data_IF_116287725741
#
_entry.id   IF_116287725741
#
_cell.length_a   1.000
_cell.length_b   1.000
_cell.length_c   1.000
_cell.angle_alpha   90.00
_cell.angle_beta   90.00
_cell.angle_gamma   90.00
#
_symmetry.space_group_name_H-M   'P 1'
#
loop_
_entity.id
_entity.type
_entity.pdbx_description
1 polymer ?
#
# COMPACT_ATOMS: atom_id res chain seq x y z
N UNK A 1 25.33 10.21 20.96
CA UNK A 1 24.71 8.77 19.74
C UNK A 1 24.75 7.84 19.97
N UNK A 2 25.79 7.25 20.90
CA UNK A 2 26.82 6.23 20.71
C UNK A 2 25.90 5.04 21.98
N UNK A 3 25.94 6.15 22.86
CA UNK A 3 25.50 5.57 24.29
C UNK A 3 23.54 5.05 24.24
N UNK A 4 23.03 5.54 23.23
CA UNK A 4 21.32 5.19 22.83
C UNK A 4 21.25 4.02 22.24
N UNK A 5 22.02 3.72 20.98
CA UNK A 5 22.02 2.40 20.35
C UNK A 5 22.73 1.55 21.33
N UNK A 6 23.82 1.64 22.04
CA UNK A 6 24.19 0.53 23.16
C UNK A 6 23.29 0.15 24.15
N UNK A 7 22.57 1.07 24.85
CA UNK A 7 20.98 1.02 25.56
C UNK A 7 20.57 0.16 24.62
N UNK A 8 19.42 0.16 23.88
CA UNK A 8 18.77 -0.38 22.71
C UNK A 8 19.14 -1.85 22.69
N UNK A 9 20.71 -1.84 22.04
CA UNK A 9 21.18 -3.49 21.97
C UNK A 9 20.98 -4.18 23.21
N UNK A 10 21.50 -3.66 24.30
CA UNK A 10 21.50 -4.02 25.65
C UNK A 10 19.77 -4.35 26.08
N UNK A 11 18.94 -3.90 25.77
CA UNK A 11 17.52 -4.07 26.09
C UNK A 11 17.09 -4.92 25.07
N UNK A 12 17.47 -5.14 24.00
CA UNK A 12 16.92 -6.67 22.82
C UNK A 12 17.76 -7.79 23.42
N UNK A 13 18.89 -7.55 23.84
CA UNK A 13 19.78 -8.81 24.13
C UNK A 13 18.72 -9.04 25.77
N UNK A 14 18.04 -8.70 26.42
CA UNK A 14 18.13 -9.06 27.70
C UNK A 14 16.59 -9.63 27.45
N UNK A 15 15.66 -8.76 26.36
CA UNK A 15 14.68 -9.33 26.47
C UNK A 15 14.84 -10.75 25.29
N UNK A 16 15.53 -10.96 24.52
CA UNK A 16 15.82 -12.50 23.73
C UNK A 16 16.52 -13.51 25.07
N UNK A 17 17.44 -13.00 25.94
CA UNK A 17 17.82 -13.71 26.82
C UNK A 17 16.41 -14.28 27.82
N UNK A 18 15.88 -13.02 28.28
CA UNK A 18 14.74 -13.58 29.43
C UNK A 18 13.60 -14.49 28.22
N UNK A 19 13.70 -14.51 27.54
CA UNK A 19 12.30 -15.51 26.44
C UNK A 19 12.82 -16.49 26.55
N UNK A 20 14.26 -16.71 26.07
CA UNK A 20 15.00 -18.11 25.81
C UNK A 20 15.18 -18.70 27.30
N UNK A 21 15.18 -18.30 28.16
CA UNK A 21 15.18 -18.90 29.24
C UNK A 21 14.22 -19.38 29.93
N UNK A 22 13.08 -18.78 29.82
CA UNK A 22 11.43 -19.31 29.66
C UNK A 22 10.92 -20.02 29.08
N UNK A 23 11.42 -20.36 27.54
CA UNK A 23 10.70 -21.08 26.99
C UNK A 23 11.96 -22.80 27.16
N UNK A 24 12.77 -22.29 27.86
CA UNK A 24 13.94 -23.37 27.88
C UNK A 24 13.72 -24.50 29.18
N UNK A 25 13.10 -23.42 30.34
CA UNK A 25 12.96 -23.75 31.46
C UNK A 25 11.26 -24.64 31.50
N UNK A 26 10.37 -23.94 30.62
CA UNK A 26 9.08 -24.92 30.22
C UNK A 26 9.61 -25.65 29.91
N UNK A 27 10.12 -25.61 28.82
CA UNK A 27 10.38 -27.36 28.02
C UNK A 27 11.20 -28.15 29.01
N UNK A 28 12.34 -27.90 29.57
CA UNK A 28 12.81 -28.95 31.01
C UNK A 28 11.84 -29.32 32.14
N UNK A 29 10.96 -28.14 32.20
CA UNK A 29 9.97 -29.19 33.14
C UNK A 29 8.37 -30.01 32.80
N UNK A 30 8.53 -29.80 31.27
CA UNK A 30 7.54 -30.54 30.86
C UNK A 30 8.61 -31.83 29.81
N UNK A 31 9.43 -31.78 29.89
CA UNK A 31 10.24 -32.85 28.77
C UNK A 31 9.39 -34.33 28.80
N UNK A 32 8.80 -34.60 30.35
CA UNK A 32 7.73 -35.98 29.42
C UNK A 32 6.56 -35.98 29.66
N UNK A 33 6.16 -34.78 29.13
CA UNK A 33 4.88 -34.14 28.77
C UNK A 33 4.64 -33.96 27.22
N UNK A 34 4.56 -35.04 26.46
CA UNK A 34 4.26 -34.63 25.22
C UNK A 34 3.20 -33.76 24.14
N UNK A 35 2.12 -34.13 25.36
CA UNK A 35 0.76 -33.10 25.28
C UNK A 35 1.55 -31.54 25.19
N UNK A 36 2.18 -31.44 26.23
CA UNK A 36 2.88 -29.79 26.68
C UNK A 36 4.21 -29.23 25.48
N UNK A 37 4.78 -30.39 25.35
CA UNK A 37 5.88 -29.70 24.16
C UNK A 37 5.31 -29.53 23.12
N UNK A 38 4.10 -30.72 22.34
CA UNK A 38 3.43 -30.13 21.36
C UNK A 38 2.58 -28.97 21.17
N UNK A 39 2.25 -28.33 22.30
CA UNK A 39 1.87 -27.24 22.85
C UNK A 39 2.74 -25.94 22.54
N UNK A 40 3.88 -26.33 23.06
CA UNK A 40 4.37 -25.22 22.73
C UNK A 40 5.54 -25.09 21.37
N UNK A 41 5.58 -26.51 20.93
CA UNK A 41 5.36 -26.29 19.26
C UNK A 41 4.83 -25.34 18.24
N UNK A 42 3.36 -25.66 18.90
CA UNK A 42 1.89 -24.67 18.22
C UNK A 42 1.84 -23.41 18.37
N UNK A 43 2.79 -22.96 19.63
CA UNK A 43 2.68 -21.47 20.04
C UNK A 43 3.79 -20.94 19.21
N UNK A 44 5.23 -21.74 18.93
CA UNK A 44 5.73 -21.02 18.51
C UNK A 44 5.99 -21.23 16.80
N UNK A 45 4.38 -21.98 15.96
CA UNK A 45 4.03 -22.50 14.84
C UNK A 45 2.79 -21.25 14.64
N UNK A 46 2.38 -20.92 15.41
CA UNK A 46 1.37 -20.00 15.38
C UNK A 46 1.55 -18.80 15.43
N UNK A 47 2.95 -18.25 15.80
CA UNK A 47 2.85 -16.89 15.54
C UNK A 47 3.13 -16.15 14.35
N UNK A 48 2.59 -16.54 13.56
CA UNK A 48 2.14 -15.82 11.74
C UNK A 48 0.12 -15.84 11.71
N UNK A 49 0.18 -15.84 12.74
CA UNK A 49 -1.66 -15.55 12.28
C UNK A 49 -2.43 -14.46 13.08
N UNK A 50 -1.51 -13.73 14.01
CA UNK A 50 -1.80 -12.13 13.86
C UNK A 50 -2.31 -11.40 12.74
N UNK A 51 -2.86 -11.78 11.85
CA UNK A 51 -3.82 -10.77 10.56
C UNK A 51 -3.98 -10.24 10.96
N UNK A 52 -3.30 -8.89 11.04
CA UNK A 52 -3.20 -7.54 11.23
C UNK A 52 -4.27 -6.96 10.37
N UNK A 53 -5.29 -6.91 10.25
CA UNK A 53 -6.73 -6.27 9.63
C UNK A 53 -6.22 -5.71 9.14
N UNK A 54 -5.76 -4.84 7.92
CA UNK A 54 -5.33 -3.46 7.51
C UNK A 54 -6.63 -2.56 7.92
N UNK A 55 -6.25 -1.64 8.64
CA UNK A 55 -6.88 -0.51 8.73
C UNK A 55 -7.26 0.75 8.14
N UNK A 56 -7.49 1.73 7.86
CA UNK A 56 -7.26 2.84 7.36
C UNK A 56 -6.46 3.73 8.50
N UNK A 57 -6.16 3.53 9.47
CA UNK A 57 -4.80 4.20 10.32
C UNK A 57 -3.77 3.82 10.03
N UNK A 58 -3.99 2.08 9.80
CA UNK A 58 -2.52 1.45 9.52
C UNK A 58 -2.47 1.92 7.98
N UNK A 59 -3.17 2.04 6.97
CA UNK A 59 -2.46 2.20 5.80
C UNK A 59 -2.15 4.25 5.45
N UNK A 60 -3.20 4.64 6.64
CA UNK A 60 -2.40 6.00 6.53
C UNK A 60 -0.77 6.12 7.48
N UNK A 61 -0.59 5.52 8.67
CA UNK A 61 0.64 5.08 8.46
C UNK A 61 1.70 4.51 7.96
N UNK A 62 1.37 3.59 6.98
CA UNK A 62 2.47 3.68 6.00
C UNK A 62 2.75 4.51 4.89
N UNK A 63 1.21 5.14 4.50
CA UNK A 63 0.88 6.21 3.52
C UNK A 63 2.82 6.97 3.87
N UNK A 64 2.16 7.58 5.02
CA UNK A 64 3.09 8.61 5.69
C UNK A 64 4.61 8.21 5.99
N UNK A 65 5.02 6.96 6.67
CA UNK A 65 6.33 6.32 6.73
C UNK A 65 6.95 6.06 5.55
N UNK A 66 5.89 5.74 4.63
CA UNK A 66 7.23 6.53 3.08
C UNK A 66 7.27 7.05 2.71
N UNK A 67 6.29 8.26 2.46
CA UNK A 67 6.51 9.62 2.28
C UNK A 67 7.43 10.20 2.87
N UNK A 68 7.24 10.11 4.34
CA UNK A 68 8.80 10.83 5.55
C UNK A 68 10.20 9.65 4.86
N UNK A 69 10.13 8.13 4.11
CA UNK A 69 11.50 7.64 4.34
C UNK A 69 12.15 8.41 2.54
N UNK A 70 11.01 8.66 1.83
CA UNK A 70 11.33 9.03 0.44
C UNK A 70 12.04 10.85 0.89
N UNK A 71 11.08 11.43 1.99
CA UNK A 71 11.65 12.83 2.18
C UNK A 71 13.38 12.40 2.73
N UNK A 72 13.29 11.60 3.82
CA UNK A 72 14.19 11.80 4.82
C UNK A 72 15.73 11.08 3.64
N UNK A 73 15.39 10.62 2.67
CA UNK A 73 16.21 9.74 1.52
C UNK A 73 16.80 11.03 0.31
N UNK A 74 15.95 11.65 0.13
CA UNK A 74 15.90 12.55 -0.95
C UNK A 74 17.08 14.11 0.16
N UNK A 75 16.58 14.41 1.33
CA UNK A 75 17.55 15.12 2.20
C UNK A 75 18.78 14.96 2.79
N UNK A 76 18.95 13.19 2.97
CA UNK A 76 19.88 12.87 2.63
C UNK A 76 21.60 12.51 1.61
N UNK A 77 21.00 12.53 0.78
CA UNK A 77 21.74 12.83 -0.41
C UNK A 77 22.40 14.49 -0.68
N UNK A 78 21.92 15.28 0.30
CA UNK A 78 23.16 16.34 0.70
C UNK A 78 22.41 17.71 -0.51
N UNK A 79 22.37 18.88 -0.41
CA UNK A 79 22.37 19.49 -1.91
C UNK A 79 23.50 19.13 -2.45
N UNK A 80 23.39 18.56 -3.31
CA UNK A 80 24.65 18.51 -4.71
C UNK A 80 24.28 19.59 -5.64
N UNK A 81 24.10 20.50 -4.89
CA UNK A 81 24.35 21.92 -5.92
C UNK A 81 25.63 21.47 -7.17
N UNK A 82 25.51 20.19 -7.99
CA UNK A 82 25.99 20.42 -9.03
C UNK A 82 25.21 21.03 -9.91
N UNK A 83 25.49 21.99 -10.50
CA UNK A 83 25.02 23.32 -11.46
C UNK A 83 24.59 21.67 -12.51
N UNK A 84 23.11 21.29 -13.07
CA UNK A 84 23.03 19.90 -13.52
C UNK A 84 23.40 20.93 -15.19
N UNK A 85 24.58 21.62 -15.54
CA UNK A 85 24.67 22.16 -16.70
C UNK A 85 25.11 21.01 -18.10
N UNK A 86 24.19 20.06 -17.91
CA UNK A 86 23.13 19.29 -18.80
C UNK A 86 21.96 18.76 -18.22
N UNK A 87 21.13 19.99 -18.22
CA UNK A 87 19.74 19.42 -18.80
C UNK A 87 20.08 18.50 -20.13
N UNK A 88 19.45 17.25 -19.32
CA UNK A 88 19.48 15.99 -20.13
C UNK A 88 18.18 16.76 -21.36
N UNK A 89 18.61 16.53 -22.41
CA UNK A 89 18.23 17.45 -23.67
C UNK A 89 16.54 17.22 -23.70
N UNK A 90 16.01 18.14 -22.75
CA UNK A 90 14.38 18.21 -22.41
C UNK A 90 13.59 18.13 -24.42
N UNK A 91 13.80 17.24 -24.65
CA UNK A 91 12.54 16.83 -25.60
C UNK A 91 11.84 16.84 -24.80
N UNK A 92 11.28 18.20 -24.50
CA UNK A 92 9.87 18.88 -24.16
C UNK A 92 8.93 18.83 -24.77
N UNK A 93 8.47 17.03 -25.22
CA UNK A 93 7.34 16.67 -25.41
C UNK A 93 6.02 17.08 -24.99
N UNK A 94 6.10 18.73 -25.70
CA UNK A 94 4.94 19.52 -25.49
C UNK A 94 3.87 18.62 -26.08
N UNK A 95 2.87 18.14 -24.62
CA UNK A 95 1.85 17.54 -24.95
C UNK A 95 0.82 17.93 -24.90
N UNK A 96 0.85 18.63 -26.55
CA UNK A 96 0.10 20.00 -26.84
C UNK A 96 -0.71 19.83 -27.87
N UNK A 97 -0.64 18.46 -28.54
CA UNK A 97 -1.48 17.81 -29.26
C UNK A 97 -2.33 16.80 -29.07
N UNK A 98 -3.33 16.78 -27.71
CA UNK A 98 -4.54 15.94 -27.41
C UNK A 98 -5.67 15.88 -28.59
N UNK A 99 -5.91 14.85 -29.23
CA UNK A 99 -7.07 14.80 -29.85
C UNK A 99 -8.65 14.98 -28.95
N UNK A 100 -9.61 16.07 -28.93
CA UNK A 100 -10.84 16.00 -28.40
C UNK A 100 -11.45 14.23 -28.47
N UNK A 101 -11.53 13.92 -27.11
CA UNK A 101 -12.77 12.75 -27.34
C UNK A 101 -13.92 13.40 -27.56
N UNK A 102 -14.82 12.68 -28.02
CA UNK A 102 -16.34 12.80 -28.94
C UNK A 102 -16.93 11.67 -27.55
N UNK A 103 -18.39 12.03 -27.94
CA UNK A 103 -19.11 11.65 -26.54
C UNK A 103 -19.09 9.96 -27.16
N UNK A 104 -19.40 9.71 -27.75
CA UNK A 104 -19.44 8.26 -27.91
C UNK A 104 -18.02 7.00 -27.48
N UNK A 105 -17.29 7.94 -27.31
CA UNK A 105 -15.46 7.47 -26.83
C UNK A 105 -16.02 7.37 -25.52
N UNK A 106 -16.51 9.03 -25.10
CA UNK A 106 -16.29 8.88 -23.53
C UNK A 106 -17.58 8.25 -23.11
N UNK A 107 -18.44 7.97 -23.45
CA UNK A 107 -19.51 6.77 -22.96
C UNK A 107 -18.63 4.98 -23.06
N UNK A 108 -18.08 4.90 -23.99
CA UNK A 108 -17.55 3.31 -24.19
C UNK A 108 -16.57 2.98 -23.04
N UNK A 109 -15.73 4.08 -23.00
CA UNK A 109 -15.45 4.40 -21.67
C UNK A 109 -15.46 4.37 -20.38
N UNK A 110 -16.65 4.87 -20.44
CA UNK A 110 -17.36 4.95 -19.07
C UNK A 110 -18.08 3.34 -18.56
N UNK A 111 -18.61 2.81 -19.81
CA UNK A 111 -19.31 1.61 -19.83
C UNK A 111 -18.31 0.34 -19.72
N UNK A 112 -17.14 0.81 -19.66
CA UNK A 112 -15.95 -0.18 -19.57
C UNK A 112 -15.36 -0.36 -18.24
N UNK A 113 -15.91 0.58 -17.50
CA UNK A 113 -15.85 0.75 -15.48
C UNK A 113 -16.35 -0.13 -14.84
N UNK A 114 -15.75 -0.92 -14.32
CA UNK A 114 -16.56 -2.32 -13.20
C UNK A 114 -16.42 -2.08 -11.92
N UNK A 115 -15.88 -1.19 -11.96
CA UNK A 115 -15.73 -0.68 -10.12
C UNK A 115 -15.39 0.78 -9.60
N UNK A 116 -15.75 0.84 -8.73
CA UNK A 116 -15.56 2.87 -8.37
C UNK A 116 -14.71 2.98 -7.27
N UNK A 117 -14.20 3.93 -6.99
CA UNK A 117 -13.80 4.32 -5.38
C UNK A 117 -14.75 4.05 -4.38
N UNK A 118 -14.06 3.91 -3.28
CA UNK A 118 -14.72 4.12 -2.30
C UNK A 118 -15.32 5.74 -1.68
N UNK A 119 -14.34 6.26 -2.39
CA UNK A 119 -14.49 7.81 -2.30
C UNK A 119 -15.16 8.77 -2.76
N UNK A 120 -15.78 7.74 -3.67
CA UNK A 120 -17.27 8.09 -4.60
C UNK A 120 -18.42 8.15 -4.15
N UNK A 121 -18.83 9.73 -3.94
CA UNK A 121 -20.57 9.59 -3.57
C UNK A 121 -21.44 8.43 -4.37
N UNK A 122 -21.11 8.26 -6.14
CA UNK A 122 -22.26 7.26 -6.43
C UNK A 122 -21.84 6.19 -6.68
N UNK A 123 -22.77 4.98 -6.72
CA UNK A 123 -22.16 3.84 -7.45
C UNK A 123 -21.80 3.93 -9.09
N UNK A 124 -20.62 3.01 -9.13
CA UNK A 124 -20.64 2.92 -10.60
C UNK A 124 -21.69 2.86 -11.61
N UNK A 125 -22.43 1.86 -11.14
CA UNK A 125 -23.59 1.59 -12.57
C UNK A 125 -24.59 2.27 -12.72
N UNK A 126 -24.19 3.86 -11.98
CA UNK A 126 -25.10 4.65 -12.12
C UNK A 126 -24.60 5.27 -13.17
N UNK A 127 -23.43 5.74 -13.28
CA UNK A 127 -22.76 6.40 -14.66
C UNK A 127 -23.16 5.59 -16.02
N UNK A 128 -23.41 3.89 -15.33
CA UNK A 128 -23.53 3.26 -17.29
C UNK A 128 -25.18 2.96 -17.43
N UNK A 129 -26.41 3.82 -16.46
CA UNK A 129 -28.01 4.04 -16.67
C UNK A 129 -28.10 5.80 -17.01
N UNK A 130 -26.93 6.26 -17.00
CA UNK A 130 -27.07 7.67 -17.06
C UNK A 130 -26.20 8.28 -18.18
N UNK A 131 -25.22 7.01 -18.54
CA UNK A 131 -24.43 7.88 -19.94
C UNK A 131 -24.68 8.97 -20.66
N UNK A 132 -26.02 8.77 -21.13
CA UNK A 132 -26.52 9.89 -22.22
C UNK A 132 -26.19 11.14 -21.36
N UNK A 133 -26.49 11.36 -20.53
CA UNK A 133 -26.58 12.53 -19.13
C UNK A 133 -25.31 12.93 -19.07
N UNK A 134 -24.49 11.97 -18.62
CA UNK A 134 -23.15 12.46 -17.69
C UNK A 134 -21.87 12.46 -18.84
N UNK A 135 -22.36 11.75 -20.07
CA UNK A 135 -20.92 11.54 -20.89
C UNK A 135 -21.00 12.81 -21.62
N UNK A 136 -21.82 13.64 -22.42
CA UNK A 136 -21.52 14.98 -22.85
C UNK A 136 -21.19 15.71 -21.57
N UNK A 137 -21.08 16.03 -20.51
CA UNK A 137 -20.48 16.57 -19.51
C UNK A 137 -19.43 16.32 -18.76
N UNK A 138 -19.02 15.13 -19.01
CA UNK A 138 -17.31 14.87 -18.92
C UNK A 138 -16.74 14.72 -19.90
N UNK A 139 -17.04 14.65 -21.29
CA UNK A 139 -16.41 14.81 -21.83
C UNK A 139 -15.93 16.24 -22.38
N UNK A 140 -17.05 17.63 -21.91
CA UNK A 140 -16.16 18.79 -21.78
C UNK A 140 -15.17 18.67 -20.77
N UNK A 141 -15.19 18.04 -19.37
CA UNK A 141 -13.99 18.44 -18.37
C UNK A 141 -13.15 17.74 -19.02
N UNK A 142 -13.32 16.59 -19.44
CA UNK A 142 -12.03 16.22 -20.37
C UNK A 142 -11.04 16.90 -21.29
N UNK A 143 -11.61 17.31 -22.08
CA UNK A 143 -11.22 18.05 -23.26
C UNK A 143 -10.55 19.85 -23.03
N UNK A 144 -11.44 20.21 -21.75
CA UNK A 144 -10.92 21.40 -21.29
C UNK A 144 -9.38 21.05 -20.41
N UNK A 145 -9.47 19.86 -19.79
CA UNK A 145 -8.05 19.42 -19.37
C UNK A 145 -6.97 18.90 -20.33
N UNK A 146 -7.22 18.68 -20.97
CA UNK A 146 -6.67 18.25 -22.33
C UNK A 146 -6.02 19.76 -22.91
N UNK A 147 -6.71 20.85 -23.37
CA UNK A 147 -6.63 21.75 -23.83
C UNK A 147 -5.55 22.77 -22.61
N UNK A 148 -5.82 22.81 -21.52
CA UNK A 148 -5.45 23.58 -20.29
C UNK A 148 -4.32 23.01 -19.71
N UNK A 149 -3.98 21.76 -20.09
CA UNK A 149 -2.97 21.10 -19.48
C UNK A 149 -3.12 21.02 -17.99
N UNK A 150 -4.41 21.11 -17.16
CA UNK A 150 -4.44 20.97 -15.88
C UNK A 150 -5.84 20.28 -15.47
N UNK A 151 -5.58 19.73 -14.78
CA UNK A 151 -6.28 18.39 -14.59
C UNK A 151 -7.04 18.96 -12.97
N UNK A 152 -8.50 18.18 -12.52
CA UNK A 152 -8.93 18.60 -10.98
C UNK A 152 -8.13 17.79 -10.07
N UNK A 153 -7.83 18.47 -9.16
CA UNK A 153 -6.83 18.24 -7.95
C UNK A 153 -7.20 16.62 -7.42
N UNK A 154 -8.77 16.54 -7.50
CA UNK A 154 -9.18 15.04 -7.03
C UNK A 154 -9.18 14.32 -7.78
N UNK A 155 -8.80 14.07 -8.94
CA UNK A 155 -8.55 13.65 -10.22
C UNK A 155 -6.60 12.68 -10.37
N UNK A 156 -6.52 13.46 -9.69
CA UNK A 156 -4.55 13.18 -9.06
C UNK A 156 -4.37 12.19 -7.88
N UNK A 157 -5.59 12.47 -7.33
CA UNK A 157 -5.61 11.11 -5.57
C UNK A 157 -6.13 10.08 -5.73
N UNK A 158 -4.72 9.07 -5.56
CA UNK A 158 -4.94 7.66 -5.49
C UNK A 158 -5.38 7.17 -4.13
N UNK A 159 -6.46 6.31 -4.24
CA UNK A 159 -6.70 5.59 -2.96
C UNK A 159 -6.38 3.97 -2.53
N UNK A 160 -5.31 4.17 -1.85
CA UNK A 160 -4.23 2.90 -1.34
C UNK A 160 -4.68 2.04 -0.53
N UNK A 161 -6.16 0.58 -1.16
CA UNK A 161 -6.21 -0.21 0.26
C UNK A 161 -5.50 -1.72 0.12
N UNK A 162 -4.84 -1.70 1.32
CA UNK A 162 -4.28 -2.65 1.77
C UNK A 162 -5.40 -4.05 1.60
N UNK A 163 -5.02 -4.91 0.12
CA UNK A 163 -5.70 -6.09 0.34
C UNK A 163 -5.28 -7.56 1.18
N UNK A 164 -5.76 -8.01 1.51
CA UNK A 164 -4.89 -9.52 2.66
C UNK A 164 -5.10 -10.50 1.27
N UNK A 165 -4.08 -10.75 1.18
CA UNK A 165 -3.88 -12.38 0.34
C UNK A 165 -4.38 -13.33 1.14
N UNK A 166 -5.60 -14.17 0.81
CA UNK A 166 -6.28 -15.17 1.59
C UNK A 166 -5.16 -15.61 2.30
N UNK A 167 -5.20 -16.06 3.44
CA UNK A 167 -4.16 -17.16 4.15
C UNK A 167 -5.32 -18.19 4.08
N UNK A 168 -5.13 -19.05 2.92
CA UNK A 168 -5.68 -20.69 3.27
C UNK A 168 -4.62 -21.19 3.54
N UNK A 169 -4.23 -21.41 4.86
CA UNK A 169 -4.56 -21.83 5.75
C UNK A 169 -4.64 -23.98 5.27
N UNK A 170 -3.68 -24.12 5.48
CA UNK A 170 -3.34 -25.60 6.07
C UNK A 170 -3.69 -27.03 5.10
N UNK A 171 -2.55 -27.21 4.53
CA UNK A 171 -2.89 -28.46 3.40
C UNK A 171 -3.52 -29.71 3.67
N UNK A 172 -4.37 -30.01 2.85
CA UNK A 172 -5.16 -31.03 2.60
C UNK A 172 -4.17 -32.44 2.96
N UNK A 173 -3.74 -32.99 4.01
CA UNK A 173 -4.32 -34.48 4.17
C UNK A 173 -4.93 -35.08 4.64
N UNK A 174 -6.15 -34.88 3.20
CA UNK A 174 -7.04 -36.13 3.54
C UNK A 174 -6.51 -37.12 2.13
N UNK A 175 -6.02 -38.56 2.13
CA UNK A 175 -6.04 -39.57 1.34
C UNK A 175 -4.69 -39.61 0.93
N UNK A 176 -4.41 -41.17 2.02
CA UNK A 176 -3.92 -42.38 2.13
C UNK A 176 -3.51 -42.87 3.15
#
# INVERSE_FOLDING_TARGET
MTALKNATREHHHLIRAAKRNFFTDRLDKNRHNSRELFSIVKEFSSANANAVTPSQDLCESLATFFHRKISDLHDSFGHQTQPYTTEPASTAITLNNWSHINTEETKSIMNSIHSGAPSDPYPHFIFNKADDIIAPHLQTVINSSFSSATFPECWKHAEVKALLKKPTAVGGWTGL
#
